data_IF_438635493763
#
_entry.id   IF_438635493763
#
_cell.length_a   1.000
_cell.length_b   1.000
_cell.length_c   1.000
_cell.angle_alpha   90.00
_cell.angle_beta   90.00
_cell.angle_gamma   90.00
#
_symmetry.space_group_name_H-M   'P 1'
#
loop_
_entity.id
_entity.type
_entity.pdbx_description
1 polymer ?
#
# COMPACT_ATOMS: atom_id res chain seq x y z
N UNK A 1 -20.20 43.71 31.21
CA UNK A 1 -19.48 43.20 30.44
C UNK A 1 -18.49 42.47 30.74
N UNK A 2 -18.95 40.84 30.73
CA UNK A 2 -17.85 39.86 31.09
C UNK A 2 -18.42 38.64 31.08
N UNK A 3 -19.68 38.13 31.13
CA UNK A 3 -20.27 36.95 30.92
C UNK A 3 -20.74 36.32 29.74
N UNK A 4 -20.56 36.81 28.74
CA UNK A 4 -21.12 36.25 27.70
C UNK A 4 -20.10 35.73 26.49
N UNK A 5 -18.96 36.00 26.36
CA UNK A 5 -17.71 34.92 26.05
C UNK A 5 -17.12 33.49 26.67
N UNK A 6 -18.06 33.16 27.71
CA UNK A 6 -17.78 31.80 28.43
C UNK A 6 -18.58 30.80 27.53
N UNK A 7 -20.09 31.69 27.69
CA UNK A 7 -21.05 30.45 26.74
C UNK A 7 -21.00 30.47 25.55
N UNK A 8 -20.26 31.21 24.47
CA UNK A 8 -19.91 30.86 22.96
C UNK A 8 -19.12 30.17 22.59
N UNK A 9 -18.13 29.53 23.94
CA UNK A 9 -17.00 28.65 24.19
C UNK A 9 -17.70 27.11 24.47
N UNK A 10 -19.21 26.86 24.66
CA UNK A 10 -19.81 25.99 25.42
C UNK A 10 -20.50 25.22 23.71
N UNK A 11 -20.76 26.06 23.15
CA UNK A 11 -22.07 25.56 21.78
C UNK A 11 -20.69 24.83 21.01
N UNK A 12 -19.74 25.00 20.70
CA UNK A 12 -18.38 24.34 19.49
C UNK A 12 -18.19 23.09 19.89
N UNK A 13 -18.78 22.90 20.58
CA UNK A 13 -17.93 21.34 21.43
C UNK A 13 -19.29 19.89 20.93
N UNK A 14 -20.40 20.44 21.23
CA UNK A 14 -21.79 19.30 20.89
C UNK A 14 -22.02 19.01 19.22
N UNK A 15 -21.35 19.40 18.53
CA UNK A 15 -21.84 18.47 17.14
C UNK A 15 -20.51 17.86 16.51
N UNK A 16 -19.97 16.80 17.49
CA UNK A 16 -19.12 16.13 16.53
C UNK A 16 -19.10 14.52 17.20
N UNK A 17 -20.84 14.16 17.27
CA UNK A 17 -20.94 12.69 17.22
C UNK A 17 -20.70 12.32 15.89
N UNK A 18 -19.53 12.38 15.24
CA UNK A 18 -19.08 11.25 14.28
C UNK A 18 -19.70 10.05 14.84
N UNK A 19 -20.48 10.15 13.48
CA UNK A 19 -20.81 8.40 13.49
C UNK A 19 -19.55 7.61 13.97
N UNK A 20 -19.15 6.57 14.88
CA UNK A 20 -18.52 5.61 14.66
C UNK A 20 -19.11 4.18 14.21
N UNK A 21 -18.99 3.95 12.70
CA UNK A 21 -18.97 3.11 11.76
C UNK A 21 -18.37 1.89 13.07
N UNK A 22 -19.09 0.70 13.71
CA UNK A 22 -18.71 -0.38 14.36
C UNK A 22 -17.98 -0.57 13.15
N UNK A 23 -16.39 -0.29 13.47
CA UNK A 23 -15.29 -1.40 12.79
C UNK A 23 -15.92 -3.00 13.69
N UNK A 24 -16.74 -3.52 12.78
CA UNK A 24 -16.36 -4.73 12.88
C UNK A 24 -15.24 -5.69 12.54
N UNK A 25 -14.96 -5.95 13.91
CA UNK A 25 -13.92 -6.76 13.85
C UNK A 25 -13.24 -7.54 13.07
N UNK A 26 -12.44 -7.10 12.32
CA UNK A 26 -12.28 -8.06 10.89
C UNK A 26 -12.07 -9.55 11.25
N UNK A 27 -12.80 -10.04 10.54
CA UNK A 27 -12.71 -11.38 10.86
C UNK A 27 -11.52 -12.22 10.02
N UNK A 28 -10.43 -12.63 11.22
CA UNK A 28 -9.02 -12.92 10.47
C UNK A 28 -9.08 -14.00 9.85
N UNK A 29 -10.08 -14.97 9.48
CA UNK A 29 -10.53 -15.39 8.24
C UNK A 29 -10.88 -15.34 7.02
N UNK A 30 -10.90 -13.76 6.77
CA UNK A 30 -11.00 -13.36 5.57
C UNK A 30 -9.71 -12.57 4.53
N UNK A 31 -9.58 -13.52 3.96
CA UNK A 31 -8.59 -12.71 3.40
C UNK A 31 -9.24 -11.78 2.38
N UNK A 32 -8.60 -10.64 2.38
CA UNK A 32 -8.84 -9.49 1.44
C UNK A 32 -8.35 -8.60 0.75
N UNK A 33 -8.21 -8.35 -0.31
CA UNK A 33 -7.33 -7.42 -1.74
C UNK A 33 -7.72 -6.49 -2.28
N UNK A 34 -7.85 -5.07 -1.88
CA UNK A 34 -8.44 -4.09 -2.52
C UNK A 34 -7.18 -3.47 -3.36
N UNK A 35 -7.75 -2.83 -4.55
CA UNK A 35 -7.25 -2.15 -5.79
C UNK A 35 -6.98 -0.09 -5.51
N UNK A 36 -6.52 0.06 -4.46
CA UNK A 36 -6.77 1.35 -3.94
C UNK A 36 -6.18 1.97 -5.01
N UNK A 37 -5.50 1.93 -5.76
CA UNK A 37 -4.59 2.48 -7.36
C UNK A 37 -4.34 1.97 -7.87
N UNK A 38 -4.39 2.14 -9.80
CA UNK A 38 -5.21 3.41 -10.35
C UNK A 38 -6.85 3.06 -10.21
N UNK A 39 -7.09 3.79 -9.91
CA UNK A 39 -8.79 3.50 -10.43
C UNK A 39 -9.49 4.13 -11.69
N UNK A 40 -10.15 4.59 -11.85
CA UNK A 40 -10.82 4.02 -13.33
C UNK A 40 -11.56 5.90 -13.57
N UNK A 41 -10.45 6.80 -13.50
CA UNK A 41 -10.12 8.48 -13.25
C UNK A 41 -9.27 8.95 -13.99
N UNK A 42 -8.81 10.08 -14.41
CA UNK A 42 -8.11 11.07 -15.64
C UNK A 42 -6.94 11.22 -14.45
N UNK A 43 -5.65 10.55 -14.91
CA UNK A 43 -4.55 11.23 -13.57
C UNK A 43 -3.20 12.30 -14.54
N UNK A 44 -2.86 13.29 -13.86
CA UNK A 44 -1.70 13.85 -14.28
C UNK A 44 -0.63 13.04 -14.83
N UNK A 45 0.32 13.15 -15.83
CA UNK A 45 1.83 12.22 -16.28
C UNK A 45 1.90 11.72 -14.84
N UNK A 46 2.51 10.83 -14.07
CA UNK A 46 3.69 10.60 -13.06
C UNK A 46 4.83 9.88 -13.62
N UNK A 47 5.63 10.49 -12.67
CA UNK A 47 7.38 9.85 -13.06
C UNK A 47 6.74 8.15 -12.03
N UNK A 48 6.20 8.39 -10.90
CA UNK A 48 5.56 7.35 -10.42
C UNK A 48 4.70 7.05 -10.17
N UNK A 49 3.91 6.11 -11.05
CA UNK A 49 2.37 6.27 -10.78
C UNK A 49 2.28 5.26 -10.31
N UNK A 50 1.40 5.17 -8.82
CA UNK A 50 1.32 4.46 -8.09
C UNK A 50 0.06 2.95 -8.41
N UNK A 51 0.36 1.40 -8.05
CA UNK A 51 -0.34 0.56 -7.86
C UNK A 51 0.23 0.27 -6.82
N UNK A 52 -1.49 0.32 -5.80
CA UNK A 52 -1.24 0.01 -4.46
C UNK A 52 -2.74 -1.38 -4.14
N UNK A 53 -2.22 -2.13 -3.99
CA UNK A 53 -2.94 -3.19 -3.51
C UNK A 53 -3.05 -3.23 -1.32
N UNK A 54 -4.23 -2.82 -1.07
CA UNK A 54 -4.37 -3.26 0.56
C UNK A 54 -4.75 -4.47 0.56
N UNK A 55 -4.28 -5.15 1.95
CA UNK A 55 -3.97 -6.27 2.52
C UNK A 55 -4.87 -6.37 3.84
N UNK A 56 -6.37 -6.79 3.48
CA UNK A 56 -7.13 -7.11 4.87
C UNK A 56 -6.36 -8.50 5.38
N UNK A 57 -6.46 -8.92 6.41
CA UNK A 57 -5.88 -10.17 7.24
C UNK A 57 -4.90 -10.80 6.10
N UNK A 58 -3.41 -9.98 6.07
CA UNK A 58 -2.40 -10.75 5.38
C UNK A 58 -1.67 -11.57 5.84
N UNK A 59 -2.04 -12.30 7.21
CA UNK A 59 -1.07 -13.57 7.90
C UNK A 59 -1.74 -14.37 6.67
N UNK A 60 -3.39 -14.67 6.30
CA UNK A 60 -4.03 -15.47 5.54
C UNK A 60 -2.81 -15.71 3.94
N UNK A 61 -2.78 -14.52 3.16
CA UNK A 61 -1.67 -14.73 2.09
C UNK A 61 -0.28 -15.47 2.05
N UNK A 62 0.44 -16.34 3.43
CA UNK A 62 1.29 -17.24 3.74
C UNK A 62 0.34 -18.94 3.63
N UNK A 63 -0.48 -18.36 4.31
CA UNK A 63 -1.62 -19.78 3.97
C UNK A 63 -1.50 -20.05 2.58
N UNK A 64 -2.56 -19.43 2.17
CA UNK A 64 -2.64 -19.53 0.80
C UNK A 64 -1.73 -19.28 -0.57
N UNK A 65 -0.50 -18.98 0.29
CA UNK A 65 0.69 -18.96 -1.10
C UNK A 65 0.11 -17.69 -2.25
N UNK A 66 -0.61 -16.76 -1.63
CA UNK A 66 -0.92 -15.73 -2.50
C UNK A 66 0.03 -14.57 -3.59
N UNK A 67 -0.42 -14.71 -4.69
CA UNK A 67 0.22 -13.65 -5.28
C UNK A 67 -0.70 -12.95 -6.07
N UNK A 68 -0.01 -11.71 -6.65
CA UNK A 68 -0.90 -11.03 -7.72
C UNK A 68 -0.08 -11.16 -8.90
N UNK A 69 -0.48 -11.59 -9.78
CA UNK A 69 0.33 -10.88 -11.20
C UNK A 69 -0.40 -9.53 -11.96
N UNK A 70 0.58 -9.05 -12.63
CA UNK A 70 0.22 -8.06 -12.95
C UNK A 70 0.56 -7.05 -14.52
N UNK A 71 0.18 -6.65 -15.46
CA UNK A 71 0.56 -6.08 -16.59
C UNK A 71 -0.09 -4.69 -16.57
N UNK A 72 0.91 -3.70 -17.14
CA UNK A 72 0.55 -2.39 -17.53
C UNK A 72 0.71 -1.88 -18.40
N UNK A 73 -0.07 -1.67 -19.48
CA UNK A 73 0.24 -0.45 -20.70
C UNK A 73 -0.92 0.30 -21.58
N UNK A 74 -0.40 0.66 -22.15
CA UNK A 74 -1.10 2.00 -22.86
C UNK A 74 -2.22 1.51 -24.26
N UNK A 75 -3.12 1.85 -24.35
CA UNK A 75 -3.78 1.97 -25.48
C UNK A 75 -4.06 0.17 -25.41
N UNK A 76 -3.80 0.08 -27.05
CA UNK A 76 -3.78 -1.26 -27.09
C UNK A 76 -2.10 -1.88 -26.93
N UNK A 77 -1.02 -0.90 -27.11
CA UNK A 77 0.30 -1.36 -27.25
C UNK A 77 1.08 -1.71 -26.01
N UNK A 78 1.30 -2.91 -25.87
CA UNK A 78 1.68 -3.98 -24.69
C UNK A 78 3.42 -3.45 -24.64
N UNK A 79 3.99 -2.36 -25.74
CA UNK A 79 5.25 -2.05 -25.79
C UNK A 79 5.57 -0.78 -25.70
N UNK A 80 4.72 0.25 -24.88
CA UNK A 80 4.70 1.69 -24.85
C UNK A 80 5.42 1.41 -24.32
N UNK A 81 6.29 3.06 -23.93
CA UNK A 81 7.36 3.22 -23.03
C UNK A 81 6.49 3.33 -22.22
N UNK A 82 6.81 2.65 -20.42
CA UNK A 82 6.29 2.82 -19.39
C UNK A 82 5.23 1.55 -19.38
N UNK A 83 5.06 0.73 -20.57
CA UNK A 83 4.32 -0.51 -20.02
C UNK A 83 5.29 -1.64 -19.59
N UNK A 84 5.02 -1.87 -18.59
CA UNK A 84 5.50 -3.43 -17.88
C UNK A 84 4.19 -4.23 -17.80
N UNK A 85 5.04 -5.37 -18.59
CA UNK A 85 4.53 -6.90 -18.81
C UNK A 85 4.54 -7.90 -17.52
N UNK A 86 3.88 -8.79 -17.32
CA UNK A 86 4.47 -10.18 -16.14
C UNK A 86 5.11 -9.75 -14.71
N UNK A 87 4.44 -8.69 -14.69
CA UNK A 87 4.72 -8.05 -12.78
C UNK A 87 4.31 -9.09 -12.35
N UNK A 88 4.90 -9.39 -10.99
CA UNK A 88 4.72 -10.50 -9.81
C UNK A 88 4.97 -9.99 -8.50
N UNK A 89 3.91 -10.05 -7.62
CA UNK A 89 3.65 -9.46 -6.21
C UNK A 89 3.30 -10.82 -5.68
N UNK A 90 4.50 -11.48 -5.23
CA UNK A 90 4.58 -12.03 -4.25
C UNK A 90 3.66 -12.17 -2.23
N UNK A 91 2.78 -12.50 -2.33
CA UNK A 91 2.30 -12.09 -0.81
C UNK A 91 2.35 -12.70 0.18
N UNK A 92 3.02 -14.18 -0.19
CA UNK A 92 3.53 -15.11 0.46
C UNK A 92 4.96 -15.07 1.29
N UNK A 93 5.88 -14.13 1.47
CA UNK A 93 7.05 -13.94 1.61
C UNK A 93 7.45 -13.91 3.11
N UNK A 94 7.69 -15.15 3.77
CA UNK A 94 8.19 -15.11 5.09
C UNK A 94 9.12 -14.75 5.66
N UNK A 95 8.79 -14.94 6.89
CA UNK A 95 9.68 -14.06 8.30
C UNK A 95 10.46 -12.82 8.38
N UNK A 96 10.74 -12.16 7.70
CA UNK A 96 11.40 -11.10 7.62
C UNK A 96 10.17 -9.91 7.55
N UNK A 97 8.75 -9.78 7.66
CA UNK A 97 8.03 -8.63 8.02
C UNK A 97 7.54 -8.93 9.53
N UNK A 98 7.53 -7.74 10.24
CA UNK A 98 6.93 -7.98 11.33
C UNK A 98 5.12 -7.49 11.26
N UNK A 99 4.29 -8.97 10.40
CA UNK A 99 3.17 -8.64 9.92
C UNK A 99 1.88 -8.45 11.08
N UNK A 100 2.48 -8.60 12.74
CA UNK A 100 1.54 -7.56 13.30
C UNK A 100 1.39 -6.17 13.75
N UNK A 101 2.26 -5.44 12.70
CA UNK A 101 2.30 -4.18 13.50
C UNK A 101 1.37 -3.12 12.54
N UNK A 102 0.64 -3.49 11.45
CA UNK A 102 -0.32 -2.52 10.83
C UNK A 102 -1.07 -3.35 9.96
N UNK A 103 -2.24 -3.24 10.04
CA UNK A 103 -3.51 -3.79 9.79
C UNK A 103 -4.14 -2.18 8.79
N UNK A 104 -4.49 -2.53 7.99
CA UNK A 104 -3.99 -3.10 6.47
C UNK A 104 -2.47 -2.98 6.19
N UNK A 105 -2.46 -4.17 5.33
CA UNK A 105 -1.03 -3.90 4.16
C UNK A 105 -0.73 -3.34 3.31
N UNK A 106 0.10 -2.78 3.05
CA UNK A 106 0.00 -2.23 1.44
C UNK A 106 0.86 -2.67 1.12
N UNK A 107 0.99 -3.09 -0.55
CA UNK A 107 2.04 -3.85 -1.27
C UNK A 107 1.76 -3.13 -2.32
N UNK A 108 2.71 -2.48 -2.91
CA UNK A 108 2.90 -1.36 -4.04
C UNK A 108 4.01 -1.33 -4.91
N UNK A 109 3.45 -0.91 -5.93
CA UNK A 109 4.35 -1.22 -7.38
C UNK A 109 4.43 0.48 -8.20
N UNK A 110 5.63 0.89 -8.88
CA UNK A 110 5.16 1.92 -9.53
C UNK A 110 5.89 1.81 -11.10
N UNK A 111 4.81 2.58 -11.67
CA UNK A 111 5.46 2.54 -13.17
C UNK A 111 5.37 4.23 -13.76
N UNK A 112 6.13 4.68 -14.93
CA UNK A 112 6.26 5.53 -15.44
C UNK A 112 5.02 6.16 -16.92
N UNK A 113 4.91 7.18 -16.44
CA UNK A 113 3.56 7.37 -17.63
C UNK A 113 4.28 9.12 -17.77
N UNK A 114 5.12 9.39 -17.64
CA UNK A 114 5.89 10.71 -18.31
C UNK A 114 5.44 10.77 -19.88
N UNK A 115 6.43 9.49 -19.98
CA UNK A 115 6.76 9.78 -21.40
C UNK A 115 5.12 8.90 -22.59
N UNK A 116 4.59 8.66 -22.00
CA UNK A 116 3.28 8.71 -22.51
C UNK A 116 2.17 9.49 -21.31
N UNK A 117 2.03 11.04 -21.99
CA UNK A 117 1.34 11.76 -20.97
C UNK A 117 -0.46 11.72 -21.27
N UNK A 118 -0.89 11.55 -22.74
CA UNK A 118 -2.33 11.61 -23.25
C UNK A 118 -2.58 10.16 -23.66
N UNK A 119 -3.42 9.99 -23.31
CA UNK A 119 -3.91 8.54 -23.66
C UNK A 119 -4.40 7.51 -22.52
N UNK A 120 -5.24 6.12 -22.84
CA UNK A 120 -5.96 5.57 -22.00
C UNK A 120 -5.04 4.02 -21.84
N UNK A 121 -4.57 4.25 -20.45
CA UNK A 121 -4.37 2.98 -20.24
C UNK A 121 -5.24 1.77 -19.10
N UNK A 122 -4.37 0.59 -19.21
CA UNK A 122 -4.96 -0.75 -18.28
C UNK A 122 -4.06 -1.06 -17.59
N UNK A 123 -4.19 -1.51 -16.73
CA UNK A 123 -4.17 -2.33 -15.23
C UNK A 123 -4.55 -3.57 -15.46
N UNK A 124 -3.96 -4.29 -16.17
CA UNK A 124 -4.63 -5.76 -15.80
C UNK A 124 -3.62 -7.00 -14.88
N UNK A 125 -4.83 -7.34 -13.41
CA UNK A 125 -4.16 -7.88 -13.05
C UNK A 125 -5.11 -9.53 -12.44
N UNK A 126 -4.45 -10.09 -11.58
CA UNK A 126 -4.99 -11.31 -11.48
C UNK A 126 -4.59 -11.98 -9.64
N UNK A 127 -5.11 -12.25 -9.33
CA UNK A 127 -5.23 -12.87 -7.48
C UNK A 127 -4.53 -14.36 -7.98
N UNK A 128 -3.79 -14.65 -7.39
CA UNK A 128 -4.20 -15.95 -7.18
C UNK A 128 -3.67 -16.94 -5.83
N UNK A 129 -4.57 -17.92 -5.03
CA UNK A 129 -4.40 -18.31 -3.95
C UNK A 129 -4.49 -19.89 -4.10
N UNK A 130 -3.53 -20.67 -3.77
CA UNK A 130 -3.32 -21.89 -3.51
C UNK A 130 -4.22 -22.46 -3.08
N UNK A 131 -5.12 -23.42 -3.11
CA UNK A 131 -6.54 -24.24 -2.85
C UNK A 131 -6.44 -25.67 -2.55
N UNK A 132 -6.25 -25.91 -1.47
CA UNK A 132 -6.28 -27.45 -1.07
C UNK A 132 -7.63 -27.90 -0.93
N UNK A 133 -8.70 -27.79 -0.85
CA UNK A 133 -9.96 -28.16 -0.07
C UNK A 133 -10.65 -29.30 -0.92
N UNK A 134 -9.77 -29.65 -2.15
CA UNK A 134 -10.30 -31.40 -2.85
C UNK A 134 -9.72 -32.36 -2.99
N UNK A 135 -8.50 -32.41 -2.79
CA UNK A 135 -7.47 -33.49 -2.88
C UNK A 135 -6.08 -33.45 -2.24
N UNK A 136 -5.11 -33.52 -1.64
CA UNK A 136 -3.71 -33.59 -1.65
C UNK A 136 -2.69 -34.63 -2.68
N UNK A 137 -3.96 -35.34 -3.44
CA UNK A 137 -3.62 -35.93 -4.54
C UNK A 137 -3.57 -35.62 -5.97
N UNK A 138 -4.55 -34.28 -5.68
CA UNK A 138 -4.73 -34.07 -7.40
C UNK A 138 -3.54 -33.17 -7.84
N UNK A 139 -2.70 -33.77 -8.54
CA UNK A 139 -1.47 -33.12 -8.51
C UNK A 139 -1.69 -31.87 -10.28
N UNK A 140 -3.26 -31.47 -10.06
CA UNK A 140 -3.54 -30.53 -11.29
C UNK A 140 -3.57 -29.18 -10.62
N UNK A 141 -3.28 -28.02 -11.03
CA UNK A 141 -3.68 -26.58 -10.93
C UNK A 141 -4.72 -26.07 -9.60
N UNK A 142 -4.23 -26.39 -8.24
CA UNK A 142 -5.09 -26.28 -7.06
C UNK A 142 -4.75 -24.78 -6.99
N UNK A 143 -4.97 -23.65 -7.87
CA UNK A 143 -5.11 -22.03 -7.95
C UNK A 143 -6.48 -21.58 -7.99
N UNK A 144 -6.96 -20.94 -6.61
CA UNK A 144 -7.92 -20.23 -7.59
C UNK A 144 -7.48 -18.92 -7.97
N UNK A 145 -7.74 -18.59 -9.11
CA UNK A 145 -7.47 -16.91 -9.96
C UNK A 145 -8.87 -16.26 -10.40
N UNK A 146 -8.37 -15.22 -9.80
CA UNK A 146 -9.41 -14.11 -9.79
C UNK A 146 -8.72 -13.11 -10.59
N UNK A 147 -9.26 -12.71 -12.21
CA UNK A 147 -8.84 -11.29 -12.67
C UNK A 147 -9.57 -10.41 -12.72
N UNK A 148 -9.17 -9.08 -12.97
CA UNK A 148 -9.47 -8.25 -13.38
C UNK A 148 -8.70 -6.66 -14.27
N UNK A 149 -9.27 -6.12 -14.43
CA UNK A 149 -8.50 -4.80 -15.56
C UNK A 149 -9.22 -3.32 -15.22
N UNK A 150 -8.13 -2.67 -14.83
CA UNK A 150 -9.16 -0.89 -14.59
C UNK A 150 -8.08 -0.23 -15.70
N UNK A 151 -8.83 -0.15 -16.51
CA UNK A 151 -8.58 1.27 -17.51
C UNK A 151 -8.74 2.61 -16.82
N UNK A 152 -7.85 3.50 -16.88
CA UNK A 152 -7.70 4.94 -16.54
C UNK A 152 -7.12 5.77 -17.99
N UNK A 153 -7.02 6.94 -17.95
CA UNK A 153 -6.57 8.25 -18.56
C UNK A 153 -5.82 8.98 -17.93
N UNK A 154 -4.49 8.87 -19.05
CA UNK A 154 -3.76 10.30 -18.21
C UNK A 154 -3.92 11.28 -19.19
N UNK A 155 -3.77 12.91 -18.95
CA UNK A 155 -3.58 13.91 -19.28
C UNK A 155 -3.23 15.18 -18.55
N UNK A 156 -2.16 15.88 -19.34
CA UNK A 156 -1.78 16.84 -19.11
C UNK A 156 -2.84 18.06 -18.69
N UNK A 157 -3.72 17.92 -18.76
CA UNK A 157 -4.55 18.90 -19.28
C UNK A 157 -5.91 19.36 -17.96
N UNK A 158 -6.36 17.82 -17.98
CA UNK A 158 -7.59 17.65 -16.98
C UNK A 158 -7.29 16.25 -15.59
N UNK A 159 -5.90 15.85 -16.04
CA UNK A 159 -5.57 14.89 -14.68
C UNK A 159 -5.32 15.81 -13.71
N UNK A 160 -5.54 14.77 -12.57
CA UNK A 160 -5.12 14.90 -11.18
C UNK A 160 -4.48 14.22 -11.08
N UNK A 161 -3.42 14.48 -9.87
CA UNK A 161 -2.51 13.92 -8.79
C UNK A 161 -2.97 12.51 -8.26
N UNK A 162 -2.44 11.52 -8.08
CA UNK A 162 -2.69 9.91 -7.68
C UNK A 162 -3.14 10.60 -6.13
N UNK A 163 -3.86 10.17 -5.37
CA UNK A 163 -4.33 10.90 -4.08
C UNK A 163 -4.89 9.59 -3.42
N UNK A 164 -4.09 8.85 -2.78
CA UNK A 164 -4.20 7.55 -2.07
C UNK A 164 -5.20 7.47 -0.60
N UNK A 165 -4.87 8.92 0.19
CA UNK A 165 -6.28 9.36 1.08
C UNK A 165 -7.41 9.70 0.56
N UNK A 166 -7.80 10.23 -0.27
CA UNK A 166 -8.55 10.47 -0.74
C UNK A 166 -9.28 8.98 -1.58
N UNK A 167 -8.61 8.07 -2.15
CA UNK A 167 -8.69 6.91 -2.65
C UNK A 167 -9.65 5.87 -1.68
N UNK A 168 -9.42 5.71 -0.15
CA UNK A 168 -9.96 5.41 0.63
C UNK A 168 -10.70 6.31 1.54
N UNK A 169 -11.33 7.17 0.95
CA UNK A 169 -12.91 8.21 1.83
C UNK A 169 -13.94 7.10 1.72
N UNK A 170 -14.88 7.52 3.22
CA UNK A 170 -15.97 6.48 2.96
C UNK A 170 -17.11 7.28 1.81
N UNK A 171 -16.61 8.32 0.66
CA UNK A 171 -17.20 8.22 -0.06
C UNK A 171 -17.32 7.37 -1.89
N UNK A 172 -15.77 7.31 -1.60
CA UNK A 172 -14.90 6.32 -2.32
C UNK A 172 -14.26 5.24 -2.61
N UNK A 173 -14.47 4.56 -1.51
CA UNK A 173 -14.17 3.26 -1.33
C UNK A 173 -15.11 1.86 -1.32
N UNK A 174 -16.36 2.42 -1.92
CA UNK A 174 -17.19 1.37 -1.98
C UNK A 174 -17.25 0.96 -3.93
N UNK A 175 -16.62 2.12 -4.45
CA UNK A 175 -16.16 1.68 -6.03
C UNK A 175 -14.98 1.12 -6.19
N UNK A 176 -13.92 1.33 -4.71
CA UNK A 176 -13.11 0.19 -5.01
C UNK A 176 -12.85 -1.15 -5.47
N UNK A 177 -12.32 -1.70 -6.84
CA UNK A 177 -12.37 -2.95 -6.86
C UNK A 177 -11.52 -4.22 -5.83
N UNK A 178 -12.19 -5.49 -5.05
CA UNK A 178 -11.96 -5.93 -4.26
C UNK A 178 -12.34 -7.11 -4.20
N UNK A 179 -11.07 -8.01 -3.42
CA UNK A 179 -11.75 -9.69 -3.92
C UNK A 179 -11.41 -9.97 -2.57
N UNK A 180 -12.24 -10.71 -1.85
CA UNK A 180 -12.10 -11.35 0.01
C UNK A 180 -12.53 -13.08 -0.54
N UNK A 181 -11.55 -13.51 0.40
CA UNK A 181 -12.47 -15.07 0.26
C UNK A 181 -11.81 -15.39 1.77
N UNK A 182 -12.55 -16.43 2.18
CA UNK A 182 -12.59 -17.18 3.13
C UNK A 182 -11.64 -18.48 3.17
N UNK A 183 -10.49 -18.17 4.07
CA UNK A 183 -9.75 -18.29 4.24
C UNK A 183 -9.81 -19.69 6.03
N UNK A 184 -10.32 -20.63 5.76
CA UNK A 184 -11.08 -21.50 6.81
C UNK A 184 -9.72 -22.18 7.76
N UNK A 185 -8.53 -22.20 6.77
CA UNK A 185 -7.42 -23.15 7.62
C UNK A 185 -6.31 -23.41 6.47
N UNK A 186 -5.62 -24.51 6.97
CA UNK A 186 -4.45 -25.19 5.73
C UNK A 186 -3.13 -24.67 6.67
N UNK A 187 -2.50 -25.37 5.85
CA UNK A 187 -0.85 -25.28 6.18
C UNK A 187 -0.18 -24.13 5.26
N UNK A 188 1.15 -23.64 5.82
CA UNK A 188 2.03 -22.51 4.73
C UNK A 188 2.22 -23.35 3.46
N UNK A 189 1.40 -21.97 2.23
CA UNK A 189 1.35 -22.44 0.92
C UNK A 189 -0.18 -23.70 0.79
N UNK A 190 -0.52 -23.79 1.14
CA UNK A 190 -1.68 -24.57 1.01
C UNK A 190 -2.81 -24.14 1.86
N UNK A 191 -3.95 -23.29 1.38
CA UNK A 191 -4.92 -22.93 2.30
C UNK A 191 -6.60 -23.95 1.76
N UNK A 192 -7.22 -24.02 3.04
CA UNK A 192 -8.75 -24.36 3.16
C UNK A 192 -9.77 -23.24 2.83
N UNK A 193 -10.81 -23.23 1.56
CA UNK A 193 -11.34 -22.41 1.10
C UNK A 193 -12.89 -22.09 1.90
N UNK A 194 -13.52 -21.68 2.83
CA UNK A 194 -14.67 -21.76 3.00
C UNK A 194 -15.89 -21.15 1.88
N UNK A 195 -17.08 -20.65 2.54
CA UNK A 195 -18.38 -20.29 1.50
C UNK A 195 -17.92 -18.64 1.08
N UNK A 196 -18.34 -18.49 0.04
CA UNK A 196 -18.20 -16.98 -0.75
C UNK A 196 -18.52 -16.13 0.50
N UNK A 197 -17.29 -15.02 0.54
CA UNK A 197 -17.73 -13.59 1.42
C UNK A 197 -17.79 -12.23 0.44
N UNK A 198 -18.30 -11.56 0.93
CA UNK A 198 -18.82 -9.81 -0.01
C UNK A 198 -17.27 -8.97 1.04
N UNK A 199 -16.60 -8.49 0.04
CA UNK A 199 -15.36 -7.97 0.19
C UNK A 199 -16.07 -6.49 0.92
N UNK A 200 -14.95 -5.70 1.67
CA UNK A 200 -15.40 -4.47 2.26
C UNK A 200 -14.16 -3.33 2.07
N UNK A 201 -14.04 -3.13 0.81
CA UNK A 201 -13.08 -2.34 1.00
C UNK A 201 -13.14 -1.18 1.88
N UNK A 202 -14.38 -0.02 2.22
CA UNK A 202 -14.09 0.99 3.56
C UNK A 202 -13.81 0.51 4.30
N UNK A 203 -12.97 -0.57 4.67
CA UNK A 203 -12.42 -0.97 6.00
C UNK A 203 -11.18 -0.46 5.98
N UNK A 204 -10.19 0.01 4.80
CA UNK A 204 -8.74 0.16 5.10
C UNK A 204 -9.03 1.57 4.79
N UNK A 205 -8.11 2.45 5.82
CA UNK A 205 -7.81 4.01 5.17
C UNK A 205 -6.31 4.01 5.28
N UNK A 206 -6.52 4.72 4.48
CA UNK A 206 -4.71 5.43 4.66
C UNK A 206 -4.85 6.81 4.91
N UNK A 207 -3.92 7.01 5.79
CA UNK A 207 -3.48 8.05 6.64
C UNK A 207 -2.79 9.19 5.64
N UNK A 208 -2.60 10.21 5.95
CA UNK A 208 -1.17 11.09 4.92
C UNK A 208 -0.12 10.74 5.12
N UNK A 209 0.43 10.35 6.49
CA UNK A 209 1.87 9.33 6.91
C UNK A 209 2.04 8.63 5.80
N UNK A 210 1.13 7.49 6.34
CA UNK A 210 1.33 6.16 4.95
C UNK A 210 1.56 6.38 4.06
N UNK A 211 0.24 7.30 3.52
CA UNK A 211 0.69 7.57 2.20
C UNK A 211 1.95 8.32 1.82
N UNK A 212 2.49 9.26 2.15
CA UNK A 212 3.94 9.73 2.28
C UNK A 212 5.15 8.91 2.16
N UNK A 213 4.16 7.37 3.47
CA UNK A 213 5.36 6.55 3.33
C UNK A 213 5.71 5.60 1.72
N UNK A 214 4.03 5.59 1.37
CA UNK A 214 4.03 4.36 0.03
C UNK A 214 5.27 5.77 -0.94
N UNK A 215 4.80 6.59 -1.41
CA UNK A 215 5.23 7.56 -1.94
C UNK A 215 7.14 7.48 -1.65
N UNK A 216 7.51 8.03 -0.69
CA UNK A 216 9.20 7.43 -0.30
C UNK A 216 9.73 6.09 -0.62
N UNK A 217 8.83 4.70 -0.54
CA UNK A 217 8.88 3.68 -1.25
C UNK A 217 9.42 3.60 -2.20
N UNK A 218 8.47 4.32 -3.06
CA UNK A 218 8.51 4.75 -4.39
C UNK A 218 9.80 5.11 -5.31
N UNK A 219 10.43 6.14 -4.20
CA UNK A 219 11.16 6.77 -4.78
C UNK A 219 12.88 6.17 -4.03
N UNK A 220 12.53 5.54 -3.07
CA UNK A 220 13.61 4.75 -2.81
C UNK A 220 13.76 3.19 -4.10
N UNK A 221 13.11 2.80 -4.28
CA UNK A 221 13.27 1.60 -5.77
C UNK A 221 13.37 2.54 -6.54
N UNK A 222 13.35 3.36 -7.36
CA UNK A 222 13.68 4.33 -8.22
C UNK A 222 14.49 4.85 -8.46
N UNK A 223 15.32 4.94 -6.94
CA UNK A 223 16.34 5.45 -6.97
C UNK A 223 17.38 3.95 -6.60
N UNK A 224 16.92 3.24 -6.56
CA UNK A 224 17.96 1.57 -6.46
C UNK A 224 19.03 1.85 -7.43
N UNK A 225 20.17 1.04 -7.32
CA UNK A 225 21.05 1.03 -8.56
C UNK A 225 20.66 0.10 -9.36
N UNK A 226 20.05 -1.09 -9.22
CA UNK A 226 19.42 -1.99 -10.10
C UNK A 226 18.51 -1.07 -10.81
N UNK A 227 17.61 -0.12 -10.43
CA UNK A 227 16.46 0.31 -11.79
C UNK A 227 17.30 1.73 -12.05
N UNK A 228 18.02 1.67 -11.99
CA UNK A 228 19.08 3.19 -12.36
C UNK A 228 18.52 2.98 -14.04
N UNK A 229 17.69 4.04 -14.47
CA UNK A 229 17.75 4.24 -15.50
C UNK A 229 16.45 4.20 -16.14
N UNK A 230 15.46 3.37 -15.35
CA UNK A 230 14.03 3.35 -15.73
C UNK A 230 13.49 4.25 -15.20
N UNK A 231 13.72 5.00 -14.38
CA UNK A 231 13.05 5.95 -13.85
C UNK A 231 13.97 7.28 -13.98
N UNK A 232 14.30 7.80 -14.98
CA UNK A 232 15.24 9.04 -15.26
C UNK A 232 14.90 9.98 -14.97
N UNK A 233 13.39 10.43 -14.55
CA UNK A 233 12.49 11.88 -14.16
C UNK A 233 12.86 11.38 -12.61
N UNK A 234 13.14 10.72 -11.92
CA UNK A 234 12.94 11.33 -10.22
C UNK A 234 14.10 11.29 -9.57
N UNK A 235 14.53 12.17 -9.04
CA UNK A 235 15.47 12.71 -8.60
C UNK A 235 16.05 11.89 -6.78
N UNK A 236 17.30 11.31 -7.52
CA UNK A 236 17.60 10.28 -6.09
C UNK A 236 18.82 11.26 -4.86
N UNK A 237 18.60 11.10 -3.83
CA UNK A 237 19.45 11.77 -3.12
C UNK A 237 20.89 11.05 -2.99
N UNK A 238 21.86 11.89 -2.96
CA UNK A 238 23.42 11.76 -3.28
C UNK A 238 23.58 10.61 -2.50
N UNK A 239 24.22 9.11 -2.87
CA UNK A 239 24.66 7.87 -2.10
C UNK A 239 25.80 9.01 -1.44
N UNK A 240 25.36 8.92 -0.14
CA UNK A 240 26.92 9.16 0.65
C UNK A 240 28.35 9.01 -0.01
N UNK A 241 28.95 9.55 -0.28
CA UNK A 241 30.24 9.30 -0.85
C UNK A 241 31.49 8.64 -0.16
N UNK A 242 31.34 7.19 -0.42
CA UNK A 242 32.10 6.15 0.25
C UNK A 242 33.50 7.01 0.15
N UNK A 243 34.16 7.43 1.29
CA UNK A 243 35.37 7.69 1.23
C UNK A 243 36.28 6.65 0.78
N UNK A 244 36.94 7.10 -0.48
CA UNK A 244 37.69 5.37 -0.39
C UNK A 244 39.18 5.57 0.36
N UNK A 245 39.11 5.16 1.77
CA UNK A 245 40.13 5.01 2.79
C UNK A 245 39.83 3.83 3.01
N UNK A 246 40.52 2.62 2.53
CA UNK A 246 40.91 1.31 2.92
C UNK A 246 41.32 1.43 4.53
N UNK A 247 40.49 1.07 5.39
CA UNK A 247 41.43 0.53 6.87
C UNK A 247 40.29 -0.43 7.09
N UNK A 248 40.84 -1.72 7.15
CA UNK A 248 39.88 -2.98 8.26
C UNK A 248 39.48 -2.66 9.66
N UNK A 249 38.02 -3.37 9.83
CA UNK A 249 36.95 -2.73 10.46
C UNK A 249 37.54 -2.34 12.39
N UNK A 250 36.82 -1.98 13.31
CA UNK A 250 36.59 -2.06 14.65
C UNK A 250 35.21 -1.85 14.63
N UNK A 251 34.43 -2.47 14.96
CA UNK A 251 33.18 -3.17 16.17
C UNK A 251 32.35 -1.50 16.34
N UNK A 252 31.38 -2.24 15.92
CA UNK A 252 29.83 -1.77 16.46
C UNK A 252 29.92 -0.46 17.69
N UNK A 253 29.16 0.74 16.77
CA UNK A 253 29.19 1.46 18.03
C UNK A 253 27.64 1.77 17.66
N UNK A 254 27.10 1.40 18.57
CA UNK A 254 25.06 1.57 18.66
C UNK A 254 25.61 3.26 18.75
N UNK A 255 24.57 3.97 17.90
CA UNK A 255 24.18 5.57 18.26
C UNK A 255 23.11 5.65 18.84
N UNK A 256 23.32 5.05 20.56
CA UNK A 256 21.89 5.43 21.20
C UNK A 256 21.92 7.22 21.31
N UNK A 257 21.58 7.98 20.84
CA UNK A 257 21.66 9.87 21.16
C UNK A 257 20.08 10.18 20.87
N UNK A 258 19.58 9.97 21.43
CA UNK A 258 18.36 10.06 21.62
C UNK A 258 17.11 10.18 22.90
N UNK A 259 17.71 9.59 24.08
CA UNK A 259 17.66 9.79 25.32
C UNK A 259 17.95 10.65 26.65
N UNK A 260 19.30 11.89 26.08
CA UNK A 260 20.01 12.65 26.69
C UNK A 260 19.40 13.84 26.47
N UNK A 261 18.52 14.20 25.51
CA UNK A 261 17.83 15.37 25.75
C UNK A 261 16.56 15.59 26.62
N UNK A 262 16.00 14.59 26.90
CA UNK A 262 14.57 14.50 27.36
C UNK A 262 14.81 14.84 29.15
N UNK A 263 16.26 14.26 29.62
CA UNK A 263 16.68 14.18 31.19
C UNK A 263 17.02 15.86 31.56
N UNK A 264 17.92 17.01 31.15
CA UNK A 264 17.88 17.77 31.12
C UNK A 264 16.89 18.83 30.73
N UNK A 265 15.54 18.83 30.41
CA UNK A 265 14.54 20.05 30.74
C UNK A 265 13.60 19.47 31.25
N UNK A 266 13.22 18.11 32.24
CA UNK A 266 12.77 17.99 33.10
C UNK A 266 13.43 18.35 34.57
N UNK A 267 14.77 18.43 34.61
CA UNK A 267 15.54 18.91 35.73
C UNK A 267 15.49 20.71 36.30
N UNK A 268 15.35 21.24 34.50
CA UNK A 268 15.26 22.93 34.72
C UNK A 268 13.98 23.02 35.34
N UNK A 269 13.09 22.55 34.85
CA UNK A 269 11.26 22.34 35.70
C UNK A 269 10.89 22.09 36.85
N UNK A 270 12.16 21.15 37.67
CA UNK A 270 12.05 21.48 38.91
C UNK A 270 12.58 22.37 39.46
N UNK A 271 13.76 23.02 39.21
CA UNK A 271 14.17 24.20 40.02
C UNK A 271 13.70 25.64 39.81
N UNK A 272 12.71 26.15 38.83
CA UNK A 272 11.70 27.32 38.39
C UNK A 272 10.97 27.43 39.28
N UNK A 273 10.38 26.62 40.68
CA UNK A 273 9.49 26.50 41.41
C UNK A 273 10.24 27.30 43.06
#
# INVERSE_FOLDING_TARGET
MNHVRFLAWCALVANSVLAIGTATAADWRIFEVDLISPRNMTYTPQALMPIVFALQNPASSDTTAASIFWSVWEGNNLTSPGSIMDGVLELDVGDNWNRTSSEPHFVTRFFNTVNYPEGFWTLSWSLQLYNCSDNPEKQGDQFITTNNATTFTVSRQSGKTPDLVAATSAETCGATVAYAYNVTGGEYGCGFMGSNVTANPCSVTINPSAASSIMAAATEMACSPLETGVYPNVSCPASPVESSNEAAPPHVAAAVSIWLALLTLVTTLIHLR
#
